data_IF_906787184378
#
_entry.id   IF_906787184378
#
_cell.length_a   1.000
_cell.length_b   1.000
_cell.length_c   1.000
_cell.angle_alpha   90.00
_cell.angle_beta   90.00
_cell.angle_gamma   90.00
#
_symmetry.space_group_name_H-M   'P 1'
#
loop_
_entity.id
_entity.type
_entity.pdbx_description
1 polymer ?
#
# COMPACT_ATOMS: atom_id res chain seq x y z
N UNK A 1 6.76 3.68 -6.73
CA UNK A 1 8.14 4.11 -6.96
C UNK A 1 8.05 4.62 -8.42
N UNK A 2 8.24 6.16 -9.21
CA UNK A 2 8.60 5.48 -10.56
C UNK A 2 9.92 5.32 -10.46
N UNK A 3 10.66 5.09 -12.12
CA UNK A 3 11.52 4.85 -12.89
C UNK A 3 11.33 2.91 -12.63
N UNK A 4 12.76 2.42 -13.32
CA UNK A 4 12.35 1.35 -13.51
C UNK A 4 14.18 0.57 -12.54
N UNK A 5 14.82 1.20 -11.94
CA UNK A 5 16.01 1.24 -11.51
C UNK A 5 16.13 0.71 -9.60
N UNK A 6 15.89 -0.50 -9.38
CA UNK A 6 15.52 -0.84 -7.94
C UNK A 6 17.05 -0.16 -7.14
N UNK A 7 18.08 -0.33 -7.09
CA UNK A 7 19.23 0.22 -6.44
C UNK A 7 18.73 1.74 -6.07
N UNK A 8 18.44 2.47 -7.46
CA UNK A 8 18.13 3.85 -7.60
C UNK A 8 17.25 4.42 -6.51
N UNK A 9 16.20 3.41 -6.90
CA UNK A 9 14.77 3.62 -5.86
C UNK A 9 15.04 3.80 -4.24
N UNK A 10 15.76 2.42 -4.36
CA UNK A 10 16.11 1.55 -2.58
C UNK A 10 16.89 3.36 -2.32
N UNK A 11 17.97 3.76 -2.65
CA UNK A 11 18.75 4.55 -1.92
C UNK A 11 17.97 5.94 -2.12
N UNK A 12 17.19 6.68 -2.77
CA UNK A 12 15.74 7.53 -2.44
C UNK A 12 15.01 7.19 -1.38
N UNK A 13 14.58 5.97 -1.35
CA UNK A 13 13.81 5.74 0.19
C UNK A 13 14.43 5.92 1.37
N UNK A 14 15.50 5.08 1.31
CA UNK A 14 16.74 5.16 2.87
C UNK A 14 17.04 6.90 2.97
N UNK A 15 17.36 7.30 1.73
CA UNK A 15 17.81 8.64 2.29
C UNK A 15 16.65 10.10 2.43
N UNK A 16 15.40 9.56 2.11
CA UNK A 16 14.09 10.41 2.66
C UNK A 16 13.75 9.66 3.34
N UNK A 17 13.85 8.23 3.98
CA UNK A 17 12.97 7.48 5.33
C UNK A 17 14.53 6.80 5.89
N UNK A 18 15.07 7.36 6.67
CA UNK A 18 16.47 6.55 7.05
C UNK A 18 15.81 5.98 8.05
N UNK A 19 14.50 5.89 8.98
CA UNK A 19 14.41 5.57 10.09
C UNK A 19 13.67 4.40 9.90
N UNK A 20 12.91 4.23 8.56
CA UNK A 20 11.34 3.52 8.35
C UNK A 20 11.20 3.38 7.16
N UNK A 21 12.94 2.98 6.31
CA UNK A 21 12.83 2.77 4.69
C UNK A 21 11.39 1.44 4.22
N UNK A 22 11.60 1.15 3.31
CA UNK A 22 10.64 0.43 2.57
C UNK A 22 11.09 -0.38 1.32
N UNK A 23 10.60 -1.29 0.93
CA UNK A 23 10.91 -2.20 -0.11
C UNK A 23 10.17 -1.41 -1.44
N UNK A 24 10.78 -0.57 -2.54
CA UNK A 24 9.99 -0.22 -3.39
C UNK A 24 9.38 -1.30 -4.47
N UNK A 25 8.44 -0.52 -4.89
CA UNK A 25 7.71 -1.16 -6.48
C UNK A 25 8.22 -0.34 -7.87
N UNK A 26 8.45 -0.96 -8.51
CA UNK A 26 8.58 -0.17 -9.96
C UNK A 26 7.75 -0.49 -11.04
N UNK A 27 6.38 -0.37 -10.99
CA UNK A 27 5.81 -0.90 -11.69
C UNK A 27 5.80 -0.53 -13.61
N UNK A 28 6.73 0.47 -13.28
CA UNK A 28 7.22 0.66 -14.77
C UNK A 28 8.31 0.31 -15.72
N UNK A 29 8.53 -0.89 -15.02
CA UNK A 29 9.12 -2.03 -15.40
C UNK A 29 8.00 -2.70 -16.14
N UNK A 30 6.72 -2.99 -16.20
CA UNK A 30 5.93 -3.42 -16.55
C UNK A 30 5.72 -4.54 -15.86
N UNK A 31 4.68 -5.64 -16.72
CA UNK A 31 3.99 -6.59 -15.79
C UNK A 31 5.41 -8.15 -14.72
N UNK A 32 4.55 -7.94 -14.07
CA UNK A 32 5.35 -8.56 -12.68
C UNK A 32 6.24 -7.45 -11.72
N UNK A 33 5.89 -6.63 -11.99
CA UNK A 33 6.66 -5.53 -11.30
C UNK A 33 5.30 -4.70 -10.61
N UNK A 34 4.34 -4.81 -11.47
CA UNK A 34 3.09 -4.51 -10.76
C UNK A 34 2.36 -5.40 -9.53
N UNK A 35 1.80 -4.40 -8.39
CA UNK A 35 0.94 -5.28 -7.54
C UNK A 35 0.58 -6.59 -7.25
N UNK A 36 -0.31 -7.43 -8.73
CA UNK A 36 -0.62 -8.32 -8.65
C UNK A 36 0.39 -9.37 -9.01
N UNK A 37 1.30 -9.18 -10.46
CA UNK A 37 2.17 -9.62 -10.61
C UNK A 37 3.35 -10.04 -9.59
N UNK A 38 3.72 -8.85 -9.34
CA UNK A 38 4.94 -9.18 -8.13
C UNK A 38 4.61 -10.70 -7.10
N UNK A 39 3.46 -10.10 -6.57
CA UNK A 39 3.02 -11.14 -5.23
C UNK A 39 2.18 -12.48 -5.85
N UNK A 40 2.01 -12.48 -7.72
CA UNK A 40 1.62 -14.21 -7.81
C UNK A 40 3.03 -14.65 -8.01
N UNK A 41 4.31 -13.75 -7.97
CA UNK A 41 5.51 -15.04 -8.25
C UNK A 41 5.77 -16.07 -6.69
N UNK A 42 4.93 -15.38 -5.48
CA UNK A 42 5.04 -16.13 -4.44
C UNK A 42 4.58 -17.00 -4.04
N UNK A 43 3.26 -17.01 -5.01
CA UNK A 43 2.29 -18.47 -4.74
C UNK A 43 2.39 -19.96 -5.07
N UNK A 44 2.70 -20.30 -4.07
CA UNK A 44 3.16 -22.20 -4.11
C UNK A 44 2.12 -22.86 -5.01
N UNK A 45 2.47 -23.84 -5.60
CA UNK A 45 2.16 -24.97 -6.80
C UNK A 45 0.95 -24.29 -7.77
N UNK A 46 0.90 -22.78 -8.12
CA UNK A 46 0.14 -21.88 -8.74
C UNK A 46 1.06 -21.84 -9.71
N UNK A 47 1.08 -21.22 -10.80
CA UNK A 47 1.36 -20.70 -12.04
C UNK A 47 0.24 -18.93 -12.53
N UNK A 48 1.07 -18.52 -13.02
CA UNK A 48 0.74 -17.28 -13.58
C UNK A 48 0.84 -17.03 -15.05
N UNK A 49 0.27 -15.99 -15.63
CA UNK A 49 0.55 -15.77 -16.80
C UNK A 49 -0.06 -14.65 -17.41
N UNK A 50 0.42 -13.46 -18.09
CA UNK A 50 -0.25 -12.12 -18.40
C UNK A 50 -0.51 -12.48 -19.66
N UNK A 51 -2.18 -11.61 -20.04
CA UNK A 51 -2.71 -11.91 -20.75
C UNK A 51 -3.53 -10.07 -21.12
N UNK A 52 -3.94 -10.38 -21.88
CA UNK A 52 -4.47 -8.32 -22.44
C UNK A 52 -5.32 -8.30 -21.48
N UNK A 53 -5.64 -8.85 -20.43
CA UNK A 53 -6.39 -7.87 -19.30
C UNK A 53 -6.30 -7.80 -17.96
N UNK A 54 -4.85 -8.47 -18.18
CA UNK A 54 -4.41 -8.58 -16.64
C UNK A 54 -3.85 -9.88 -16.67
N UNK A 55 -3.27 -10.17 -15.01
CA UNK A 55 -2.96 -11.66 -14.78
C UNK A 55 -4.17 -12.74 -14.64
N UNK A 56 -3.70 -14.23 -15.12
CA UNK A 56 -4.42 -15.18 -15.33
C UNK A 56 -3.79 -16.59 -14.29
N UNK A 57 -4.50 -17.39 -13.72
CA UNK A 57 -3.93 -18.85 -13.05
C UNK A 57 -3.78 -19.58 -14.59
N UNK A 58 -2.53 -19.73 -14.40
CA UNK A 58 -2.25 -21.00 -16.01
C UNK A 58 -1.90 -22.50 -15.27
N UNK A 59 -1.81 -23.24 -15.87
CA UNK A 59 -1.68 -24.61 -15.49
C UNK A 59 0.04 -25.13 -15.24
N UNK A 60 0.51 -24.26 -16.03
CA UNK A 60 2.52 -24.34 -15.98
C UNK A 60 3.13 -23.15 -15.78
N UNK A 61 4.74 -22.74 -15.45
CA UNK A 61 5.24 -22.20 -15.30
C UNK A 61 5.59 -21.75 -16.74
N UNK A 62 5.67 -20.10 -16.73
CA UNK A 62 5.60 -19.48 -18.18
C UNK A 62 6.79 -18.12 -17.97
N UNK A 63 7.21 -18.13 -19.30
CA UNK A 63 7.77 -16.86 -19.41
C UNK A 63 7.90 -15.20 -18.54
N UNK A 64 6.61 -15.13 -18.31
CA UNK A 64 5.97 -14.13 -17.18
C UNK A 64 6.18 -13.97 -15.82
N UNK A 65 5.76 -15.38 -15.78
CA UNK A 65 6.65 -15.94 -14.46
C UNK A 65 7.94 -16.01 -14.39
N UNK A 66 8.64 -16.42 -14.71
CA UNK A 66 10.43 -16.22 -14.44
C UNK A 66 10.41 -15.05 -14.66
N UNK A 67 10.13 -13.99 -15.88
CA UNK A 67 10.21 -12.53 -15.50
C UNK A 67 10.05 -11.92 -14.41
N UNK A 68 8.48 -12.11 -13.95
CA UNK A 68 8.58 -11.59 -12.71
C UNK A 68 9.49 -11.76 -11.32
N UNK A 69 9.40 -13.32 -10.91
CA UNK A 69 10.52 -13.35 -9.91
C UNK A 69 12.21 -12.94 -10.60
N UNK A 70 12.20 -12.97 -11.45
CA UNK A 70 13.76 -12.32 -11.74
C UNK A 70 13.36 -10.70 -11.27
N UNK A 71 12.86 -10.27 -11.62
CA UNK A 71 12.23 -8.66 -11.24
C UNK A 71 12.47 -8.56 -9.62
N UNK A 72 11.37 -9.49 -8.65
CA UNK A 72 11.60 -9.61 -7.66
C UNK A 72 12.75 -10.15 -6.75
N UNK A 73 13.29 -10.43 -7.55
CA UNK A 73 15.00 -10.86 -7.01
C UNK A 73 16.05 -9.97 -7.03
N UNK A 74 16.33 -9.09 -8.51
CA UNK A 74 16.47 -8.12 -8.23
C UNK A 74 16.52 -6.95 -7.10
N UNK A 75 15.15 -6.70 -6.56
CA UNK A 75 14.94 -5.56 -6.03
C UNK A 75 14.98 -5.99 -4.58
N UNK A 76 14.97 -7.39 -4.13
CA UNK A 76 15.85 -8.17 -2.79
C UNK A 76 17.09 -7.86 -2.57
N UNK A 77 18.14 -8.16 -3.82
CA UNK A 77 19.09 -7.80 -3.85
C UNK A 77 19.64 -6.60 -3.81
N UNK A 78 18.82 -5.30 -4.50
CA UNK A 78 18.78 -4.27 -4.21
C UNK A 78 18.51 -3.74 -2.66
N UNK A 79 18.03 -4.19 -2.10
CA UNK A 79 17.07 -4.05 -0.75
C UNK A 79 18.21 -4.29 0.33
N UNK A 80 18.78 -5.75 -0.03
CA UNK A 80 20.51 -6.47 0.83
C UNK A 80 21.15 -5.54 0.68
N UNK A 81 21.45 -4.82 -0.63
CA UNK A 81 23.10 -4.08 -1.05
C UNK A 81 22.71 -2.64 -0.40
N UNK A 82 21.81 -2.25 -0.13
CA UNK A 82 21.15 -0.65 0.50
C UNK A 82 20.91 -0.69 1.97
N UNK A 83 20.79 -1.96 2.40
CA UNK A 83 20.71 -1.58 3.73
C UNK A 83 21.50 -2.92 4.60
N UNK A 84 22.84 -2.93 3.94
CA UNK A 84 23.66 -3.86 4.85
C UNK A 84 24.14 -3.15 6.07
N UNK A 85 23.90 -3.94 6.89
CA UNK A 85 24.23 -3.55 8.36
C UNK A 85 23.04 -2.55 9.11
N UNK A 86 21.97 -1.77 8.68
CA UNK A 86 20.65 -1.69 8.43
C UNK A 86 20.00 -2.66 9.98
N UNK A 87 19.60 -1.35 11.21
CA UNK A 87 19.39 -1.94 12.65
C UNK A 87 18.13 -1.19 13.06
N UNK A 88 16.71 -2.00 12.51
CA UNK A 88 15.63 -0.87 12.57
C UNK A 88 14.44 -1.58 11.38
N UNK A 89 13.05 -0.88 12.00
CA UNK A 89 12.06 -1.71 11.22
C UNK A 89 12.52 -1.26 9.42
N UNK A 90 11.99 -2.39 8.81
CA UNK A 90 11.77 -2.29 6.95
C UNK A 90 10.35 -2.52 6.42
N UNK A 91 9.80 -2.11 6.13
CA UNK A 91 8.63 -2.43 5.86
C UNK A 91 8.55 -2.85 3.95
N UNK A 92 8.21 -4.50 4.06
CA UNK A 92 8.07 -4.92 3.00
C UNK A 92 6.59 -4.97 2.52
N UNK A 93 5.78 -5.02 1.08
CA UNK A 93 4.47 -5.27 0.95
C UNK A 93 4.24 -6.64 0.18
N UNK A 94 2.76 -7.28 0.08
CA UNK A 94 2.13 -8.36 -0.99
C UNK A 94 1.32 -7.82 -1.04
N UNK A 95 0.40 -8.07 -2.23
CA UNK A 95 -0.96 -7.85 -2.62
C UNK A 95 -1.62 -9.13 -1.10
N UNK A 96 -2.97 -8.31 -0.70
CA UNK A 96 -3.54 -9.35 -0.33
C UNK A 96 -4.50 -10.31 -0.67
N UNK A 97 -5.19 -11.61 -0.14
CA UNK A 97 -6.22 -12.23 -0.40
C UNK A 97 -6.82 -12.08 -1.26
N UNK A 98 -7.59 -10.79 -0.80
CA UNK A 98 -8.60 -10.39 -1.46
C UNK A 98 -8.53 -9.26 -2.85
N UNK A 99 -7.67 -8.69 -2.93
CA UNK A 99 -7.28 -7.88 -3.84
C UNK A 99 -6.62 -8.97 -5.09
N UNK A 100 -5.70 -9.87 -4.90
CA UNK A 100 -5.36 -10.78 -5.78
C UNK A 100 -6.59 -11.80 -6.50
N UNK A 101 -7.52 -12.02 -5.48
CA UNK A 101 -8.38 -13.03 -6.24
C UNK A 101 -9.33 -11.89 -7.06
N UNK A 102 -9.45 -10.74 -6.76
CA UNK A 102 -10.35 -9.47 -7.26
C UNK A 102 -9.37 -9.48 -8.95
N UNK A 103 -8.29 -9.50 -9.22
CA UNK A 103 -7.80 -9.58 -10.38
C UNK A 103 -6.99 -10.08 -11.16
N UNK A 104 -6.71 -11.43 -10.23
CA UNK A 104 -6.16 -13.19 -11.10
C UNK A 104 -7.70 -13.38 -11.73
N UNK A 105 -7.30 -13.73 -13.27
CA UNK A 105 -8.42 -14.62 -13.50
C UNK A 105 -8.28 -16.08 -13.42
N UNK A 106 -9.42 -16.72 -13.64
CA UNK A 106 -9.26 -17.94 -13.39
C UNK A 106 -9.00 -19.03 -14.77
N UNK A 107 -8.69 -19.81 -14.75
CA UNK A 107 -7.96 -20.81 -16.21
C UNK A 107 -8.77 -20.84 -17.08
N UNK A 108 -8.91 -20.94 -18.15
CA UNK A 108 -10.24 -21.54 -19.41
C UNK A 108 -11.35 -20.18 -19.28
N UNK A 109 -11.81 -20.14 -18.50
CA UNK A 109 -12.46 -18.07 -18.06
C UNK A 109 -12.38 -17.08 -18.15
N UNK A 110 -12.80 -16.05 -18.38
CA UNK A 110 -12.57 -14.69 -18.25
C UNK A 110 -13.14 -14.03 -16.87
N UNK A 111 -13.74 -15.34 -15.70
CA UNK A 111 -13.90 -14.80 -14.53
C UNK A 111 -12.59 -14.56 -13.57
N UNK A 112 -12.84 -13.81 -12.70
CA UNK A 112 -11.74 -13.47 -11.54
C UNK A 112 -11.88 -14.54 -10.10
N UNK A 113 -10.85 -14.65 -9.92
CA UNK A 113 -10.84 -16.52 -9.26
C UNK A 113 -11.88 -15.59 -7.63
N UNK A 114 -12.37 -14.63 -7.43
CA UNK A 114 -13.71 -14.20 -6.14
C UNK A 114 -14.14 -14.59 -6.58
N UNK A 115 -15.12 -15.12 -7.87
CA UNK A 115 -15.98 -15.68 -8.54
C UNK A 115 -16.58 -17.17 -7.64
N UNK A 116 -15.14 -17.63 -7.28
CA UNK A 116 -15.37 -19.39 -6.62
C UNK A 116 -14.27 -19.37 -5.64
N UNK A 117 -15.46 -19.30 -4.67
CA UNK A 117 -15.08 -19.71 -3.12
C UNK A 117 -13.89 -21.09 -2.94
N UNK A 118 -13.72 -21.78 -4.04
CA UNK A 118 -12.50 -23.15 -3.52
C UNK A 118 -11.34 -21.93 -4.07
N UNK A 119 -11.43 -21.48 -5.28
CA UNK A 119 -10.13 -20.98 -6.10
C UNK A 119 -9.81 -20.08 -4.71
N UNK A 120 -10.86 -19.30 -3.87
CA UNK A 120 -9.99 -18.67 -3.30
C UNK A 120 -9.19 -18.63 -1.87
N UNK A 121 -10.04 -20.25 -1.92
CA UNK A 121 -9.36 -20.83 -0.52
C UNK A 121 -7.91 -21.20 -0.87
N UNK A 122 -7.98 -21.93 -1.91
CA UNK A 122 -6.69 -22.40 -2.44
C UNK A 122 -5.74 -21.36 -2.96
N UNK A 123 -6.19 -20.08 -3.56
CA UNK A 123 -5.02 -18.92 -3.46
C UNK A 123 -5.09 -18.58 -2.01
N UNK A 124 -5.95 -18.29 -1.25
CA UNK A 124 -4.78 -17.91 0.03
C UNK A 124 -4.05 -18.62 0.56
N UNK A 125 -4.35 -19.61 0.77
CA UNK A 125 -3.63 -21.25 1.38
C UNK A 125 -2.11 -21.13 0.55
N UNK A 126 -1.87 -20.76 -0.53
CA UNK A 126 -0.93 -20.56 -1.52
C UNK A 126 -0.33 -19.35 -1.22
N UNK A 127 -0.82 -18.53 -0.83
CA UNK A 127 -0.72 -17.10 -0.69
C UNK A 127 0.22 -17.08 0.71
N UNK A 128 -0.56 -17.67 1.72
CA UNK A 128 0.05 -17.97 3.32
C UNK A 128 1.16 -18.43 3.34
N UNK A 129 1.60 -19.62 2.52
CA UNK A 129 2.79 -20.27 2.29
C UNK A 129 3.97 -19.23 1.87
N UNK A 130 3.67 -18.95 0.44
CA UNK A 130 4.49 -17.89 -0.10
C UNK A 130 4.69 -16.55 0.37
N UNK A 131 4.11 -15.97 1.04
CA UNK A 131 4.42 -14.62 1.86
C UNK A 131 4.90 -15.35 3.33
N UNK A 132 5.13 -16.50 3.96
CA UNK A 132 6.12 -16.90 5.26
C UNK A 132 7.81 -17.27 4.66
N UNK A 133 7.48 -17.63 3.41
CA UNK A 133 8.54 -18.13 3.04
C UNK A 133 9.35 -16.76 1.95
N UNK A 134 8.81 -15.45 1.74
CA UNK A 134 9.24 -14.22 1.65
C UNK A 134 9.95 -13.95 2.40
N UNK A 135 9.06 -13.31 3.33
CA UNK A 135 9.29 -13.01 5.04
C UNK A 135 10.59 -13.82 5.79
N UNK A 136 10.73 -14.52 5.17
CA UNK A 136 12.13 -15.92 5.47
C UNK A 136 13.24 -15.40 4.99
N UNK A 137 12.82 -14.96 3.71
CA UNK A 137 14.20 -14.49 2.97
C UNK A 137 14.64 -13.24 3.43
N UNK A 138 13.51 -12.23 3.28
CA UNK A 138 13.81 -11.41 3.85
C UNK A 138 15.05 -10.94 4.68
N UNK A 139 14.40 -11.93 5.93
CA UNK A 139 14.73 -11.90 7.38
C UNK A 139 16.01 -12.43 7.34
N UNK A 140 16.21 -13.42 6.30
CA UNK A 140 17.84 -13.69 6.41
C UNK A 140 18.90 -13.14 5.39
N UNK A 141 18.21 -11.63 4.73
CA UNK A 141 18.74 -10.66 4.02
C UNK A 141 19.43 -9.41 4.92
N UNK A 142 18.53 -9.38 5.94
CA UNK A 142 18.52 -8.33 7.22
C UNK A 142 18.35 -8.90 8.39
N UNK A 143 19.59 -9.64 9.01
CA UNK A 143 19.58 -10.07 9.88
C UNK A 143 19.25 -9.51 11.06
N UNK A 144 19.39 -7.90 10.84
CA UNK A 144 19.27 -6.63 12.11
C UNK A 144 17.80 -6.34 12.12
N UNK A 145 17.57 -6.61 10.87
CA UNK A 145 15.88 -5.43 10.96
C UNK A 145 14.48 -6.21 11.42
N UNK A 146 13.84 -5.17 11.96
CA UNK A 146 12.53 -5.91 12.21
C UNK A 146 11.28 -5.66 11.43
N UNK A 147 11.10 -6.93 10.66
CA UNK A 147 10.12 -6.83 9.11
C UNK A 147 8.84 -6.16 9.57
N UNK A 148 8.45 -5.14 9.10
CA UNK A 148 6.80 -4.72 9.02
C UNK A 148 6.29 -5.11 7.59
N UNK A 149 5.30 -6.37 7.61
CA UNK A 149 4.92 -7.00 6.58
C UNK A 149 3.48 -5.73 6.32
N UNK A 150 3.12 -5.69 5.29
CA UNK A 150 2.02 -5.24 4.46
C UNK A 150 1.16 -5.88 3.84
N UNK A 151 -0.13 -6.07 3.50
CA UNK A 151 -1.04 -6.80 2.76
C UNK A 151 -1.63 -5.25 2.36
N UNK A 152 -1.42 -5.13 0.74
CA UNK A 152 -2.07 -4.32 -0.04
C UNK A 152 -3.78 -4.75 -0.20
N UNK A 153 -4.92 -4.32 0.68
CA UNK A 153 -6.24 -4.75 -0.14
C UNK A 153 -6.88 -3.62 -0.83
N UNK A 154 -6.77 -3.11 -1.74
CA UNK A 154 -7.15 -1.48 -2.64
C UNK A 154 -8.86 -2.37 -2.83
N UNK A 155 -9.13 -3.70 -3.22
CA UNK A 155 -10.67 -4.06 -3.78
C UNK A 155 -11.44 -4.59 -2.79
N UNK A 156 -10.54 -4.80 -1.18
CA UNK A 156 -11.55 -5.34 -0.40
C UNK A 156 -12.61 -4.66 0.10
N UNK A 157 -12.80 -3.58 -0.44
CA UNK A 157 -14.12 -2.62 -0.01
C UNK A 157 -14.75 -3.18 -1.19
N UNK A 158 -14.46 -3.39 -2.51
CA UNK A 158 -15.41 -3.61 -3.33
C UNK A 158 -16.00 -5.03 -3.40
N UNK A 159 -14.78 -6.20 -2.90
CA UNK A 159 -15.38 -7.50 -2.74
C UNK A 159 -16.53 -7.37 -1.50
N UNK A 160 -15.89 -6.57 -0.22
CA UNK A 160 -17.43 -6.75 0.79
C UNK A 160 -18.58 -6.30 0.54
N UNK A 161 -18.74 -5.77 -0.53
CA UNK A 161 -19.86 -5.05 -0.75
C UNK A 161 -20.44 -5.36 -2.37
N UNK A 162 -19.75 -6.76 -2.99
CA UNK A 162 -20.44 -7.10 -4.14
C UNK A 162 -20.27 -6.04 -5.20
N UNK A 163 -19.13 -5.34 -5.65
CA UNK A 163 -19.18 -4.66 -6.46
C UNK A 163 -18.19 -4.87 -7.47
N UNK A 164 -17.22 -5.97 -7.45
CA UNK A 164 -16.24 -6.35 -8.36
C UNK A 164 -17.42 -6.74 -9.80
N UNK A 165 -16.97 -6.55 -10.95
CA UNK A 165 -17.90 -6.32 -11.95
C UNK A 165 -17.53 -7.72 -12.66
N UNK A 166 -18.68 -8.74 -13.34
CA UNK A 166 -18.50 -10.01 -14.13
C UNK A 166 -17.77 -9.49 -15.35
N UNK A 167 -17.15 -10.58 -15.80
CA UNK A 167 -16.18 -10.86 -17.08
C UNK A 167 -16.73 -10.06 -18.42
N UNK A 168 -18.36 -9.98 -18.36
CA UNK A 168 -18.98 -9.25 -19.27
C UNK A 168 -19.05 -7.69 -18.72
N UNK A 169 -19.14 -6.66 -17.70
CA UNK A 169 -19.07 -5.90 -17.35
C UNK A 169 -20.38 -5.81 -17.08
N UNK A 170 -21.16 -6.44 -17.30
CA UNK A 170 -22.88 -6.05 -17.54
C UNK A 170 -23.51 -6.24 -15.46
N UNK A 171 -22.90 -6.87 -14.97
CA UNK A 171 -23.50 -7.66 -13.43
C UNK A 171 -22.22 -7.06 -12.56
N UNK A 172 -22.45 -7.50 -11.53
CA UNK A 172 -21.62 -7.93 -10.62
C UNK A 172 -21.37 -9.36 -9.74
N UNK A 173 -20.31 -9.54 -9.32
CA UNK A 173 -20.41 -10.66 -8.15
C UNK A 173 -21.01 -10.33 -6.97
N UNK A 174 -21.66 -11.39 -5.69
CA UNK A 174 -22.33 -11.20 -5.06
C UNK A 174 -21.02 -10.76 -4.05
N UNK A 175 -21.69 -9.98 -2.89
CA UNK A 175 -20.73 -9.92 -1.81
C UNK A 175 -20.34 -11.17 -1.12
N UNK A 176 -18.97 -11.16 -0.38
CA UNK A 176 -18.58 -11.92 0.42
C UNK A 176 -18.77 -11.94 1.74
N UNK A 177 -19.33 -12.75 2.52
CA UNK A 177 -20.04 -12.87 3.90
C UNK A 177 -18.12 -11.98 4.57
N UNK A 178 -18.68 -11.50 5.85
CA UNK A 178 -17.55 -10.72 6.28
C UNK A 178 -16.72 -12.07 7.42
N UNK A 179 -17.67 -12.62 7.54
CA UNK A 179 -16.90 -13.39 8.27
C UNK A 179 -15.90 -14.78 7.58
N UNK A 180 -16.05 -14.81 6.43
CA UNK A 180 -15.08 -15.21 5.31
C UNK A 180 -14.08 -14.36 5.10
N UNK A 181 -14.24 -13.31 4.54
CA UNK A 181 -13.27 -11.68 4.30
C UNK A 181 -12.28 -11.58 5.50
N UNK A 182 -12.79 -11.89 6.70
CA UNK A 182 -12.16 -12.16 8.08
C UNK A 182 -10.89 -13.33 7.84
N UNK A 183 -11.39 -14.32 7.70
CA UNK A 183 -10.75 -15.85 8.15
C UNK A 183 -9.78 -15.93 6.84
N UNK A 184 -9.96 -15.42 5.52
CA UNK A 184 -8.51 -15.28 4.56
C UNK A 184 -7.55 -14.67 4.75
N UNK A 185 -8.32 -13.04 5.65
CA UNK A 185 -7.12 -11.89 5.51
C UNK A 185 -6.45 -12.62 6.98
N UNK A 186 -7.17 -12.86 7.66
CA UNK A 186 -6.25 -13.69 9.05
C UNK A 186 -5.47 -14.85 8.53
N UNK A 187 -5.60 -15.56 7.47
CA UNK A 187 -5.28 -16.81 7.58
C UNK A 187 -3.42 -16.49 6.71
N UNK A 188 -3.45 -15.16 6.29
CA UNK A 188 -2.24 -14.76 5.63
C UNK A 188 -1.32 -13.73 6.47
N UNK A 189 -2.17 -12.84 7.49
CA UNK A 189 -1.28 -12.51 8.68
C UNK A 189 -0.72 -13.35 9.07
N UNK A 190 -1.37 -14.17 9.70
CA UNK A 190 -0.93 -15.43 10.36
C UNK A 190 0.31 -16.35 10.14
N UNK A 191 0.30 -16.52 9.40
CA UNK A 191 1.30 -17.19 8.17
C UNK A 191 2.47 -16.18 8.17
N UNK A 192 2.78 -14.97 8.63
CA UNK A 192 3.87 -13.99 8.22
C UNK A 192 4.01 -13.72 9.81
N UNK A 193 5.69 -13.88 10.02
CA UNK A 193 6.50 -13.68 11.47
C UNK A 193 6.73 -11.78 10.98
N UNK A 194 5.95 -11.63 12.05
CA UNK A 194 6.28 -9.70 12.29
C UNK A 194 5.03 -8.98 12.48
N UNK A 195 5.16 -7.34 12.37
CA UNK A 195 4.10 -6.30 12.67
C UNK A 195 3.13 -6.90 11.29
N UNK A 196 2.19 -7.10 11.44
CA UNK A 196 1.24 -6.96 9.84
C UNK A 196 0.56 -5.79 9.58
N UNK A 197 0.34 -5.68 8.65
CA UNK A 197 -0.44 -4.20 8.53
C UNK A 197 -1.47 -4.46 6.89
N UNK A 198 -2.63 -4.09 7.39
CA UNK A 198 -3.44 -4.26 6.04
C UNK A 198 -3.50 -2.66 5.75
N UNK A 199 -3.59 -2.23 4.37
CA UNK A 199 -3.45 -1.19 3.36
C UNK A 199 -4.66 -1.15 2.22
N UNK A 200 -5.24 -0.43 3.06
CA UNK A 200 -6.51 -0.41 1.86
C UNK A 200 -6.55 1.49 1.30
N UNK A 201 -5.94 1.97 0.49
CA UNK A 201 -6.15 3.18 0.23
C UNK A 201 -7.79 3.49 -1.12
N UNK A 202 -8.69 2.92 -0.95
CA UNK A 202 -10.13 2.76 -1.66
C UNK A 202 -11.10 3.48 -0.31
N UNK A 203 -12.55 4.09 -0.78
CA UNK A 203 -13.45 4.76 0.12
C UNK A 203 -13.74 3.45 0.73
N UNK A 204 -14.42 3.39 1.89
CA UNK A 204 -15.10 2.29 2.72
C UNK A 204 -14.15 1.53 3.12
N UNK A 205 -13.17 1.53 3.74
CA UNK A 205 -12.01 0.87 4.17
C UNK A 205 -12.94 -0.10 5.61
N UNK A 206 -13.01 -1.38 5.54
CA UNK A 206 -13.60 -2.45 6.68
C UNK A 206 -12.84 -2.72 7.49
N UNK A 207 -12.70 -1.61 8.17
CA UNK A 207 -11.84 -1.56 9.57
C UNK A 207 -12.52 -2.63 10.61
N UNK A 208 -13.43 -2.76 11.18
CA UNK A 208 -13.97 -4.09 11.95
C UNK A 208 -13.89 -5.39 11.34
N UNK A 209 -13.42 -5.63 9.96
CA UNK A 209 -13.18 -6.75 9.16
C UNK A 209 -11.34 -6.77 9.83
N UNK A 210 -10.69 -5.77 9.49
CA UNK A 210 -9.23 -5.89 9.27
C UNK A 210 -8.67 -5.83 10.94
N UNK A 211 -9.45 -5.42 11.97
CA UNK A 211 -9.77 -5.61 13.00
C UNK A 211 -9.78 -6.95 13.86
N UNK A 212 -10.63 -7.60 12.98
CA UNK A 212 -11.03 -9.08 13.46
C UNK A 212 -10.08 -9.83 12.68
N UNK A 213 -9.29 -9.47 11.41
CA UNK A 213 -8.52 -10.36 11.30
C UNK A 213 -7.06 -10.44 11.92
N UNK A 214 -6.61 -9.89 13.14
CA UNK A 214 -6.23 -9.40 14.35
C UNK A 214 -4.50 -8.80 13.10
N UNK A 215 -4.66 -8.00 12.51
CA UNK A 215 -3.75 -6.82 11.99
C UNK A 215 -3.15 -6.01 12.60
N UNK A 216 -2.13 -5.64 12.88
CA UNK A 216 -1.12 -4.69 14.02
C UNK A 216 -1.39 -3.67 13.46
N UNK A 217 -1.42 -3.36 12.23
CA UNK A 217 -1.69 -2.24 11.89
C UNK A 217 -3.02 -2.07 10.42
N UNK A 218 -3.39 -0.63 9.98
CA UNK A 218 -4.09 -0.40 8.98
C UNK A 218 -3.52 0.57 8.26
N UNK A 219 -3.26 0.80 7.09
CA UNK A 219 -3.27 2.06 6.04
C UNK A 219 -4.50 2.60 5.44
N UNK A 220 -4.34 3.72 5.26
CA UNK A 220 -5.72 4.03 4.72
C UNK A 220 -5.40 5.05 4.18
N UNK A 221 -5.91 6.41 2.77
CA UNK A 221 -5.77 7.31 2.02
C UNK A 221 -7.00 8.22 3.40
N UNK A 222 -6.33 9.58 4.17
CA UNK A 222 -7.13 10.11 5.04
C UNK A 222 -7.85 10.89 4.35
N UNK A 223 -7.86 11.14 2.85
CA UNK A 223 -8.66 12.21 1.49
C UNK A 223 -10.02 10.86 2.20
N UNK A 224 -9.60 10.27 1.60
CA UNK A 224 -10.81 8.92 1.53
C UNK A 224 -12.05 8.89 3.04
N UNK A 225 -11.92 9.50 4.16
CA UNK A 225 -12.15 8.96 5.04
C UNK A 225 -13.29 9.79 4.85
N UNK A 226 -14.64 9.23 5.18
CA UNK A 226 -15.81 9.92 5.27
C UNK A 226 -16.03 9.69 6.97
N UNK A 227 -16.99 10.44 7.43
CA UNK A 227 -18.02 10.82 8.52
C UNK A 227 -18.22 9.22 9.18
N UNK A 228 -18.75 8.13 8.14
CA UNK A 228 -19.34 6.94 8.74
C UNK A 228 -17.85 6.16 8.75
N UNK A 229 -16.96 6.17 8.54
CA UNK A 229 -15.58 5.42 8.70
C UNK A 229 -14.93 5.78 10.05
N UNK A 230 -15.38 6.63 10.98
CA UNK A 230 -14.70 7.50 11.87
C UNK A 230 -14.66 6.65 13.25
N UNK A 231 -15.75 6.18 13.49
CA UNK A 231 -16.10 5.11 14.46
C UNK A 231 -14.70 3.56 14.44
N UNK A 232 -14.98 3.02 13.24
CA UNK A 232 -14.22 2.12 12.58
C UNK A 232 -12.65 2.44 12.77
N UNK A 233 -12.09 3.75 12.76
CA UNK A 233 -10.63 4.36 12.86
C UNK A 233 -10.45 4.29 13.93
N UNK A 234 -11.21 4.89 14.99
CA UNK A 234 -11.73 4.99 16.82
C UNK A 234 -11.19 3.75 17.37
N UNK A 235 -11.89 2.75 17.29
CA UNK A 235 -11.95 1.49 17.72
C UNK A 235 -10.65 0.62 17.11
N UNK A 236 -10.40 1.14 16.10
CA UNK A 236 -8.99 0.60 15.54
C UNK A 236 -7.99 0.84 16.37
N UNK A 237 -8.05 2.02 16.77
CA UNK A 237 -6.81 3.22 17.76
C UNK A 237 -6.70 2.85 19.35
N UNK A 238 -8.24 2.48 19.86
CA UNK A 238 -8.39 1.92 20.84
C UNK A 238 -7.69 0.50 21.37
N UNK A 239 -8.12 -0.28 20.15
CA UNK A 239 -7.17 -1.77 19.84
C UNK A 239 -5.95 -1.99 20.10
N UNK A 240 -5.09 -0.35 19.83
CA UNK A 240 -3.81 -0.53 19.95
C UNK A 240 -3.14 -0.72 18.41
N UNK A 241 -3.97 -0.96 17.56
CA UNK A 241 -3.18 -0.84 16.18
C UNK A 241 -2.62 0.67 15.59
N UNK A 242 -1.82 0.26 14.93
CA UNK A 242 -0.84 1.03 14.15
C UNK A 242 -1.51 1.84 13.16
N UNK A 243 -2.03 2.94 12.92
CA UNK A 243 -2.38 3.86 11.88
C UNK A 243 -1.85 4.22 11.19
N UNK A 244 -1.45 3.99 9.77
CA UNK A 244 -0.59 4.46 8.86
C UNK A 244 -1.41 5.57 8.07
N UNK A 245 -1.81 6.53 8.18
CA UNK A 245 -2.22 7.90 7.79
C UNK A 245 -2.24 8.44 6.34
N UNK A 246 -2.52 7.89 5.25
CA UNK A 246 -1.87 8.65 3.82
C UNK A 246 -2.60 9.97 3.77
N UNK A 247 -1.60 10.96 4.72
CA UNK A 247 -2.30 12.38 4.68
C UNK A 247 -1.34 12.99 3.92
N UNK A 248 0.16 12.71 3.24
CA UNK A 248 0.55 13.04 2.13
C UNK A 248 0.11 13.04 0.71
N UNK A 249 -0.78 14.05 -0.12
CA UNK A 249 -1.20 13.16 -1.36
C UNK A 249 -0.12 12.67 -2.47
N UNK A 250 -0.93 11.58 -3.04
CA UNK A 250 0.56 10.99 -4.09
C UNK A 250 0.37 11.90 -5.34
N UNK A 251 -0.56 12.86 -6.17
CA UNK A 251 -0.71 13.72 -6.78
C UNK A 251 -0.73 14.75 -5.85
N UNK A 252 0.13 15.97 -6.47
CA UNK A 252 0.70 16.89 -6.27
C UNK A 252 -1.11 17.75 -6.43
N UNK A 253 -1.78 18.23 -5.19
CA UNK A 253 -2.96 18.98 -5.57
C UNK A 253 -2.63 20.64 -6.72
N UNK A 254 -3.07 20.25 -7.56
CA UNK A 254 -3.13 21.07 -8.53
C UNK A 254 -4.12 21.92 -7.81
N UNK A 255 -3.69 23.52 -7.64
CA UNK A 255 -4.66 24.30 -6.97
C UNK A 255 -5.41 24.95 -7.47
N UNK A 256 -6.66 24.52 -6.96
CA UNK A 256 -8.15 24.44 -7.18
C UNK A 256 -7.94 26.23 -7.39
N UNK A 257 -7.80 26.17 -8.95
CA UNK A 257 -7.89 27.24 -9.91
C UNK A 257 -8.99 26.73 -11.15
N UNK A 258 -10.48 27.18 -10.88
CA UNK A 258 -11.22 27.49 -11.72
C UNK A 258 -11.67 26.50 -13.02
N UNK A 259 -12.91 25.98 -13.24
CA UNK A 259 -13.19 25.32 -14.02
C UNK A 259 -13.42 26.58 -15.02
N UNK A 260 -12.79 26.56 -15.93
CA UNK A 260 -12.92 27.40 -17.61
C UNK A 260 -12.60 26.32 -18.67
N UNK A 261 -14.04 25.95 -18.88
CA UNK A 261 -14.40 25.15 -20.30
C UNK A 261 -13.85 25.84 -21.60
N UNK A 262 -13.05 25.42 -22.53
CA UNK A 262 -13.14 26.15 -23.67
C UNK A 262 -11.17 24.98 -24.67
N UNK A 263 -12.19 23.94 -25.27
CA UNK A 263 -11.40 23.43 -26.29
C UNK A 263 -9.90 24.27 -26.65
N UNK A 264 -9.17 23.99 -27.25
CA UNK A 264 -8.59 23.86 -28.82
C UNK A 264 -7.43 23.57 -28.54
N UNK A 265 -6.60 22.97 -29.62
CA UNK A 265 -5.32 22.26 -30.16
C UNK A 265 -4.45 23.49 -29.99
N UNK A 266 -3.02 23.30 -29.97
CA UNK A 266 -2.30 24.41 -30.12
C UNK A 266 -0.80 23.96 -29.72
N UNK A 267 0.21 23.70 -30.63
CA UNK A 267 1.68 22.92 -30.70
C UNK A 267 2.17 23.98 -29.68
N UNK A 268 3.42 23.13 -28.77
CA UNK A 268 5.24 23.74 -28.61
C UNK A 268 5.21 24.91 -27.78
N UNK A 269 5.43 24.86 -26.62
CA UNK A 269 6.76 25.24 -26.56
C UNK A 269 7.44 24.80 -24.98
N UNK A 270 8.88 24.14 -25.26
CA UNK A 270 9.55 24.16 -23.42
C UNK A 270 10.00 25.11 -23.18
N UNK A 271 10.01 25.77 -21.99
CA UNK A 271 10.45 26.64 -21.21
C UNK A 271 11.25 25.92 -20.18
N UNK A 272 12.62 26.16 -20.35
CA UNK A 272 13.64 26.02 -19.54
C UNK A 272 14.05 26.89 -18.25
N UNK A 273 13.21 26.28 -17.01
CA UNK A 273 12.68 27.27 -16.04
C UNK A 273 13.61 26.52 -14.46
N UNK A 274 15.23 26.86 -14.38
CA UNK A 274 15.74 26.19 -12.85
C UNK A 274 15.28 26.93 -12.09
N UNK A 275 14.71 26.39 -10.93
CA UNK A 275 13.99 27.17 -10.10
C UNK A 275 13.88 25.75 -8.75
N UNK A 276 15.33 26.11 -8.08
CA UNK A 276 14.89 24.98 -6.68
C UNK A 276 13.99 25.43 -5.88
N UNK A 277 13.09 24.63 -5.81
CA UNK A 277 11.91 25.16 -4.29
C UNK A 277 12.52 23.48 -3.62
N UNK A 278 12.99 24.06 -2.49
CA UNK A 278 13.01 23.65 -1.35
C UNK A 278 11.60 23.55 -0.60
N UNK A 279 11.28 22.21 -0.02
CA UNK A 279 9.70 22.07 -0.03
C UNK A 279 9.32 23.08 1.43
N UNK A 280 8.42 23.78 1.14
CA UNK A 280 7.47 25.10 1.80
C UNK A 280 7.37 24.04 3.39
N UNK A 281 8.19 24.32 4.36
CA UNK A 281 8.02 24.06 5.95
C UNK A 281 6.44 24.03 6.40
N UNK A 282 5.83 24.94 5.58
CA UNK A 282 3.99 24.91 5.48
C UNK A 282 3.66 23.78 5.79
N UNK A 283 3.63 22.85 4.43
CA UNK A 283 3.09 22.04 3.86
C UNK A 283 3.52 20.75 4.93
N UNK A 284 4.55 20.46 5.45
CA UNK A 284 4.90 19.33 6.47
C UNK A 284 4.35 19.58 7.49
N UNK A 285 4.00 20.60 8.11
CA UNK A 285 2.93 21.19 9.07
C UNK A 285 1.70 21.19 9.37
N UNK A 286 1.45 21.57 7.74
CA UNK A 286 -0.12 21.09 7.85
C UNK A 286 -0.44 19.67 7.68
N UNK A 287 0.60 19.01 7.09
CA UNK A 287 -0.12 17.66 7.26
C UNK A 287 0.09 17.08 8.33
N UNK A 288 0.72 17.44 9.28
CA UNK A 288 0.94 16.85 10.75
C UNK A 288 -0.39 16.97 11.51
N UNK A 289 -0.53 18.84 11.24
CA UNK A 289 -2.03 19.18 11.97
C UNK A 289 -3.44 18.36 11.10
N UNK A 290 -2.92 17.88 9.83
CA UNK A 290 -4.34 16.96 9.94
C UNK A 290 -4.70 16.28 10.29
N UNK A 291 -3.58 15.18 10.97
CA UNK A 291 -3.50 14.37 11.56
C UNK A 291 -4.29 14.38 12.74
N UNK A 292 -3.30 15.55 13.52
CA UNK A 292 -3.65 15.73 14.68
C UNK A 292 -5.16 16.17 15.35
N UNK A 293 -5.81 16.77 13.66
CA UNK A 293 -7.12 17.07 13.69
C UNK A 293 -8.28 16.09 13.65
N UNK A 294 -7.64 14.86 13.19
CA UNK A 294 -8.68 13.64 12.30
C UNK A 294 -8.60 13.02 14.23
N UNK A 295 -7.60 12.87 15.09
CA UNK A 295 -6.85 12.40 15.91
C UNK A 295 -8.06 12.87 17.01
N UNK A 296 -8.20 14.19 17.03
CA UNK A 296 -8.53 14.70 18.34
C UNK A 296 -10.48 14.54 17.51
N UNK A 297 -10.76 14.51 16.45
CA UNK A 297 -11.97 14.34 16.32
C UNK A 297 -12.84 12.93 16.40
N UNK A 298 -11.74 12.32 16.17
CA UNK A 298 -11.97 11.01 16.70
C UNK A 298 -12.46 10.76 18.13
N UNK A 299 -11.84 12.03 19.22
CA UNK A 299 -11.96 11.72 20.77
C UNK A 299 -10.52 10.93 21.31
N UNK A 300 -10.20 10.95 20.60
CA UNK A 300 -8.76 9.76 20.64
C UNK A 300 -8.14 10.45 21.79
N UNK A 301 -6.99 9.89 22.68
CA UNK A 301 -5.97 10.65 23.50
C UNK A 301 -4.81 11.46 22.66
N UNK A 302 -4.64 12.00 22.74
CA UNK A 302 -3.78 13.47 21.81
C UNK A 302 -2.07 12.40 21.74
N UNK A 303 -1.90 11.94 23.26
CA UNK A 303 -0.62 11.18 23.37
C UNK A 303 -0.39 10.28 22.67
N UNK A 304 -1.23 9.58 22.67
CA UNK A 304 -1.69 7.73 21.88
C UNK A 304 -1.56 8.02 20.22
N UNK A 305 -1.59 9.56 19.71
CA UNK A 305 -0.88 9.90 18.42
C UNK A 305 0.48 10.05 17.64
N UNK A 306 1.13 10.01 18.66
CA UNK A 306 2.69 10.33 18.51
C UNK A 306 2.90 8.59 18.83
N UNK A 307 2.71 7.67 19.62
CA UNK A 307 2.58 6.36 19.38
C UNK A 307 1.69 5.62 18.24
N UNK A 308 0.74 5.64 17.75
CA UNK A 308 0.42 4.79 16.68
C UNK A 308 0.38 5.63 15.67
N UNK A 309 0.60 6.78 15.18
CA UNK A 309 0.54 7.42 13.90
C UNK A 309 1.37 7.42 13.33
N UNK A 310 1.36 7.22 11.65
CA UNK A 310 2.68 6.81 10.73
C UNK A 310 2.09 7.77 9.35
N UNK A 311 2.98 8.92 9.24
CA UNK A 311 2.42 10.04 7.93
C UNK A 311 2.94 8.99 7.04
N UNK A 312 1.59 8.87 6.02
CA UNK A 312 2.08 8.01 4.75
C UNK A 312 2.10 9.13 3.34
N UNK A 313 2.44 8.51 2.31
CA UNK A 313 1.48 8.86 1.37
C UNK A 313 0.12 8.51 1.39
N UNK A 314 -0.93 9.28 0.70
CA UNK A 314 -1.98 8.46 0.59
C UNK A 314 -2.02 6.73 -0.38
N UNK A 315 -1.16 6.52 -1.44
CA UNK A 315 -0.54 5.26 -2.03
C UNK A 315 0.22 5.90 -2.46
N UNK A 316 0.80 4.79 -3.43
CA UNK A 316 2.02 4.35 -4.40
C UNK A 316 2.07 5.82 -5.17
N UNK A 317 3.36 5.55 -5.23
CA UNK A 317 4.36 7.24 -5.89
C UNK A 317 4.35 6.78 -7.39
N UNK A 318 3.96 5.79 -7.90
CA UNK A 318 4.59 5.49 -9.24
C UNK A 318 3.60 6.02 -10.53
N UNK A 319 2.86 6.98 -10.20
CA UNK A 319 2.53 8.41 -11.31
C UNK A 319 3.02 9.62 -11.07
N UNK A 320 4.02 9.47 -10.44
CA UNK A 320 4.46 10.76 -10.08
C UNK A 320 6.08 10.69 -11.00
N UNK A 321 6.04 12.26 -11.01
CA UNK A 321 7.87 12.14 -11.36
C UNK A 321 9.05 11.78 -10.03
N UNK A 322 10.20 11.72 -10.24
CA UNK A 322 10.39 11.49 -9.55
C UNK A 322 11.17 12.28 -8.43
N UNK A 323 11.21 13.67 -8.59
CA UNK A 323 11.02 14.20 -8.12
C UNK A 323 9.67 14.94 -7.03
N UNK A 324 8.88 14.42 -7.60
CA UNK A 324 7.68 14.68 -6.59
C UNK A 324 7.33 13.54 -5.52
N UNK A 325 8.20 12.15 -6.07
CA UNK A 325 8.13 11.28 -5.50
C UNK A 325 9.29 11.24 -4.25
N UNK A 326 10.03 12.35 -4.73
CA UNK A 326 11.44 12.21 -3.22
C UNK A 326 10.38 13.54 -2.49
N UNK A 327 9.82 14.41 -2.49
CA UNK A 327 8.86 15.48 -2.09
C UNK A 327 8.00 15.27 -1.28
N UNK A 328 7.26 14.22 -1.66
CA UNK A 328 6.19 13.40 -1.13
C UNK A 328 7.11 12.68 0.17
N UNK A 329 7.80 11.75 0.05
CA UNK A 329 8.45 10.88 1.31
C UNK A 329 9.12 11.97 2.16
N UNK A 330 10.07 13.21 1.62
CA UNK A 330 10.65 13.94 2.55
C UNK A 330 9.96 14.80 3.80
N UNK A 331 8.54 14.85 3.28
CA UNK A 331 7.30 15.46 3.54
C UNK A 331 6.50 14.43 4.81
N UNK A 332 6.60 13.66 4.56
CA UNK A 332 6.26 12.40 5.34
C UNK A 332 7.16 12.14 6.27
N UNK A 333 8.59 12.46 6.22
CA UNK A 333 9.53 12.66 7.50
C UNK A 333 9.38 13.81 8.40
N UNK A 334 9.62 14.70 7.47
CA UNK A 334 9.17 15.90 8.61
C UNK A 334 8.12 16.57 9.21
N UNK A 335 7.16 15.95 8.40
CA UNK A 335 5.67 16.08 8.87
C UNK A 335 5.49 15.07 10.62
N UNK A 336 5.92 13.86 10.34
CA UNK A 336 6.31 13.03 11.22
C UNK A 336 7.14 13.42 12.54
N UNK A 337 8.36 14.15 12.07
CA UNK A 337 9.47 14.83 13.16
C UNK A 337 8.48 15.80 14.33
N UNK A 338 7.46 16.40 13.74
CA UNK A 338 6.95 17.46 14.51
C UNK A 338 5.34 17.17 14.49
N UNK A 339 5.41 15.87 14.97
CA UNK A 339 4.07 15.30 15.72
C UNK A 339 4.15 15.51 17.11
N UNK A 340 5.79 15.19 17.78
CA UNK A 340 5.33 15.21 19.17
C UNK A 340 5.05 17.00 19.27
N UNK A 341 6.17 17.72 19.32
CA UNK A 341 5.76 19.44 19.53
C UNK A 341 4.87 19.81 19.13
N UNK A 342 4.07 19.36 18.17
CA UNK A 342 2.74 20.04 17.83
C UNK A 342 1.24 19.63 18.46
N UNK A 343 1.60 18.37 19.35
CA UNK A 343 0.80 17.82 20.23
C UNK A 343 0.59 18.23 21.44
N UNK A 344 2.09 18.84 22.21
CA UNK A 344 2.23 19.16 23.40
C UNK A 344 1.83 20.84 23.01
N UNK A 345 1.93 21.69 21.84
CA UNK A 345 1.32 22.98 21.85
C UNK A 345 -0.34 22.91 21.95
N UNK A 346 -0.71 21.79 21.36
CA UNK A 346 -2.21 21.66 21.35
C UNK A 346 -2.46 21.31 22.62
N UNK A 347 -2.28 20.46 23.61
CA UNK A 347 -2.32 19.65 24.85
C UNK A 347 -2.60 20.85 25.85
N UNK A 348 -1.68 22.31 25.52
CA UNK A 348 -1.75 23.16 26.75
C UNK A 348 -2.84 23.68 26.62
N UNK A 349 -3.72 23.52 25.79
CA UNK A 349 -4.94 24.86 25.53
C UNK A 349 -6.12 24.21 26.19
N UNK A 350 -6.17 23.27 26.69
CA UNK A 350 -7.57 22.60 27.19
C UNK A 350 -7.53 22.92 28.78
#
# INVERSE_FOLDING_TARGET
MPGTNPAEAMRVVVGELPEFPYLPELPDRGPGADLTGRTATLLVDMAVEVTPRGWRLAERPGRDLARARSMLSSDLDALEEVLDGFSGPVKIQLCGPWTLAATLELPHTMNVAVADPGAVADLTASLAEGAAAHVADVAKRLPGARLVVQFDEPALPAVAQGMVPTASGLSRLAAVEAETLRERLEQVLAATHGYTIVHCCAPSVPFGIIRAAAAGGVAFDLSQLRRADEDGVAESAEAGMGLLTGAVPAVPDQAAGGVGSSGASGSGKQATGAGGSGGQPGGARQTAERVIRMWRRLGLPPATCAEQAVITPACGLAGVSPAQARAALTRCHQAASMLPELIEETGGES
#
